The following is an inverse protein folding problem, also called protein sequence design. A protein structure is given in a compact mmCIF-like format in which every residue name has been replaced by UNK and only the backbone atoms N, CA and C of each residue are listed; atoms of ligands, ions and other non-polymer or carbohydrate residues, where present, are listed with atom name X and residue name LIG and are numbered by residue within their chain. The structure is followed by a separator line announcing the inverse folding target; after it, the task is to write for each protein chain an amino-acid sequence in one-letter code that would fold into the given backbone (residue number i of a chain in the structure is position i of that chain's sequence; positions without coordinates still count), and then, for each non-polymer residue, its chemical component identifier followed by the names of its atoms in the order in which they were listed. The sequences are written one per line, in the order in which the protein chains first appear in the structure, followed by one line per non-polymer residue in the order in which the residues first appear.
data_IF_686567539599
#
_entry.id   IF_686567539599
#
_cell.length_a   1.000
_cell.length_b   1.000
_cell.length_c   1.000
_cell.angle_alpha   90.00
_cell.angle_beta   90.00
_cell.angle_gamma   90.00
#
_symmetry.space_group_name_H-M   'P 1'
#
loop_
_entity.id
_entity.type
_entity.pdbx_description
1 polymer ?
#
# COMPACT_ATOMS: atom_id res chain seq x y z
N UNK A 1 -106.71 29.41 -45.61
CA UNK A 1 -106.15 30.17 -45.27
C UNK A 1 -105.87 30.24 -44.00
N UNK A 2 -106.78 30.05 -43.32
CA UNK A 2 -106.16 30.15 -41.61
C UNK A 2 -105.32 28.47 -41.24
N UNK A 3 -105.92 27.72 -41.96
CA UNK A 3 -105.09 26.34 -42.04
C UNK A 3 -103.26 26.56 -41.83
N UNK A 4 -103.17 27.44 -43.38
CA UNK A 4 -101.93 27.39 -43.59
C UNK A 4 -100.89 28.36 -42.65
N UNK A 5 -101.27 28.97 -41.82
CA UNK A 5 -100.70 30.38 -41.37
C UNK A 5 -100.70 29.39 -40.23
N UNK A 6 -101.13 28.74 -39.51
CA UNK A 6 -101.45 27.97 -38.22
C UNK A 6 -100.04 27.06 -38.33
N UNK A 7 -99.99 26.29 -39.49
CA UNK A 7 -99.21 25.34 -39.99
C UNK A 7 -97.22 26.07 -39.82
N UNK A 8 -97.81 27.27 -40.42
CA UNK A 8 -96.41 28.00 -40.42
C UNK A 8 -96.01 29.22 -39.51
N UNK A 9 -97.06 29.23 -37.99
CA UNK A 9 -96.56 29.42 -36.72
C UNK A 9 -95.88 28.15 -35.97
N UNK A 10 -96.75 26.96 -36.30
CA UNK A 10 -96.06 26.00 -35.90
C UNK A 10 -94.81 25.63 -36.33
N UNK A 11 -94.37 25.67 -37.40
CA UNK A 11 -93.16 25.93 -37.48
C UNK A 11 -91.99 26.35 -37.43
N UNK A 12 -92.76 27.77 -37.10
CA UNK A 12 -91.97 28.93 -36.50
C UNK A 12 -91.11 28.38 -35.19
N UNK A 13 -92.61 27.70 -34.24
CA UNK A 13 -92.24 27.53 -33.04
C UNK A 13 -91.05 26.74 -33.12
N UNK A 14 -91.19 25.36 -33.72
CA UNK A 14 -90.61 24.69 -33.87
C UNK A 14 -88.49 24.77 -33.84
N UNK A 15 -88.60 25.52 -34.95
CA UNK A 15 -87.38 26.04 -35.66
C UNK A 15 -86.96 27.18 -34.35
N UNK A 16 -87.87 28.01 -33.12
CA UNK A 16 -87.15 28.43 -32.57
C UNK A 16 -86.45 27.89 -31.24
N UNK A 17 -87.69 26.65 -31.25
CA UNK A 17 -86.99 25.50 -29.96
C UNK A 17 -85.70 24.94 -30.30
N UNK A 18 -85.74 24.22 -31.83
CA UNK A 18 -84.16 24.00 -32.18
C UNK A 18 -83.36 24.73 -32.22
N UNK A 19 -83.27 26.41 -33.02
CA UNK A 19 -82.25 27.38 -31.91
C UNK A 19 -81.85 27.55 -30.85
N UNK A 20 -82.70 27.48 -29.57
CA UNK A 20 -82.81 27.36 -28.38
C UNK A 20 -81.93 26.17 -27.93
N UNK A 21 -81.97 25.09 -28.66
CA UNK A 21 -81.84 23.81 -28.21
C UNK A 21 -80.08 23.74 -28.75
N UNK A 22 -79.84 24.57 -29.71
CA UNK A 22 -78.61 24.82 -30.23
C UNK A 22 -77.81 25.91 -30.02
N UNK A 23 -78.42 26.97 -29.49
CA UNK A 23 -77.65 28.06 -28.43
C UNK A 23 -77.33 27.00 -27.41
N UNK A 24 -78.08 26.39 -26.74
CA UNK A 24 -77.90 26.04 -25.26
C UNK A 24 -76.50 24.52 -25.54
N UNK A 25 -76.82 23.89 -26.44
CA UNK A 25 -75.79 22.72 -27.13
C UNK A 25 -74.38 23.29 -26.73
N UNK A 26 -74.06 24.40 -28.01
CA UNK A 26 -73.15 25.37 -27.89
C UNK A 26 -72.66 26.36 -26.87
N UNK A 27 -73.67 26.53 -25.62
CA UNK A 27 -73.13 26.96 -24.28
C UNK A 27 -72.48 26.10 -23.46
N UNK A 28 -73.11 25.13 -23.74
CA UNK A 28 -72.55 23.98 -23.19
C UNK A 28 -71.47 23.21 -23.84
N UNK A 29 -70.83 22.99 -24.74
CA UNK A 29 -69.74 22.64 -25.56
C UNK A 29 -68.55 24.19 -25.13
N UNK A 30 -69.14 25.42 -25.12
CA UNK A 30 -68.14 26.59 -24.51
C UNK A 30 -68.08 26.13 -23.12
N UNK A 31 -69.06 25.43 -22.23
CA UNK A 31 -68.14 25.83 -20.64
C UNK A 31 -67.55 24.28 -20.59
N UNK A 32 -67.87 23.05 -21.37
CA UNK A 32 -66.79 22.07 -21.18
C UNK A 32 -65.40 22.04 -21.42
N UNK A 33 -65.48 23.23 -23.25
CA UNK A 33 -63.98 23.62 -23.13
C UNK A 33 -63.20 24.33 -22.16
N UNK A 34 -63.66 25.23 -21.78
CA UNK A 34 -63.23 25.98 -20.75
C UNK A 34 -62.87 25.23 -19.43
N UNK A 35 -63.87 24.66 -18.89
CA UNK A 35 -63.54 23.20 -18.29
C UNK A 35 -62.13 22.02 -18.34
N UNK A 36 -62.23 21.61 -19.32
CA UNK A 36 -61.31 20.96 -20.29
C UNK A 36 -59.71 21.77 -19.99
N UNK A 37 -59.97 22.88 -20.54
CA UNK A 37 -58.45 23.69 -20.55
C UNK A 37 -58.24 23.90 -18.99
N UNK A 38 -59.17 24.92 -18.04
CA UNK A 38 -58.95 24.29 -17.02
C UNK A 38 -58.19 23.45 -15.69
N UNK A 39 -59.02 22.31 -16.39
CA UNK A 39 -57.85 20.59 -16.06
C UNK A 39 -56.98 20.68 -16.51
N UNK A 40 -56.71 21.01 -17.77
CA UNK A 40 -55.52 20.68 -18.86
C UNK A 40 -54.11 21.32 -17.84
N UNK A 41 -54.26 22.53 -17.79
CA UNK A 41 -53.49 23.52 -16.99
C UNK A 41 -53.10 23.11 -16.10
N UNK A 42 -54.04 22.90 -14.95
CA UNK A 42 -53.97 22.30 -13.80
C UNK A 42 -53.38 20.61 -13.99
N UNK A 43 -53.47 20.15 -14.17
CA UNK A 43 -52.61 19.10 -14.32
C UNK A 43 -51.24 18.80 -15.20
N UNK A 44 -50.92 20.00 -16.04
CA UNK A 44 -49.56 20.14 -16.35
C UNK A 44 -48.75 20.25 -15.48
N UNK A 45 -49.45 21.81 -14.84
CA UNK A 45 -48.95 22.50 -13.41
C UNK A 45 -48.18 21.57 -12.81
N UNK A 46 -48.98 20.59 -12.44
CA UNK A 46 -48.81 19.63 -11.52
C UNK A 46 -47.80 18.59 -11.57
N UNK A 47 -47.79 18.03 -12.84
CA UNK A 47 -47.03 17.30 -13.28
C UNK A 47 -45.57 17.87 -13.62
N UNK A 48 -45.58 18.93 -13.54
CA UNK A 48 -44.23 19.62 -13.27
C UNK A 48 -43.82 20.12 -12.56
N UNK A 49 -44.35 20.78 -11.40
CA UNK A 49 -44.14 20.38 -10.13
C UNK A 49 -43.66 19.09 -9.12
N UNK A 50 -44.46 17.72 -10.03
CA UNK A 50 -44.14 16.23 -9.51
C UNK A 50 -42.45 15.84 -10.11
N UNK A 51 -42.45 16.47 -11.38
CA UNK A 51 -41.00 15.86 -11.84
C UNK A 51 -40.07 16.69 -11.28
N UNK A 52 -40.40 18.11 -10.80
CA UNK A 52 -39.61 18.74 -9.87
C UNK A 52 -38.49 18.58 -8.48
N UNK A 53 -39.95 17.76 -8.44
CA UNK A 53 -39.79 17.29 -6.32
C UNK A 53 -38.94 15.71 -6.81
N UNK A 54 -39.21 15.03 -8.06
CA UNK A 54 -38.27 13.99 -8.01
C UNK A 54 -37.27 14.69 -8.14
N UNK A 55 -36.45 15.24 -9.40
CA UNK A 55 -35.30 15.84 -9.55
C UNK A 55 -34.59 16.25 -8.32
N UNK A 56 -35.27 16.81 -7.33
CA UNK A 56 -34.77 17.50 -5.89
C UNK A 56 -34.82 16.52 -4.90
N UNK A 57 -35.39 15.17 -4.81
CA UNK A 57 -35.17 13.69 -4.29
C UNK A 57 -34.14 13.33 -4.50
N UNK A 58 -34.02 12.98 -5.99
CA UNK A 58 -32.88 12.53 -6.25
C UNK A 58 -31.60 12.90 -6.42
N UNK A 59 -31.53 14.64 -6.37
CA UNK A 59 -30.47 15.13 -5.65
C UNK A 59 -29.76 15.63 -4.64
N UNK A 60 -30.63 15.52 -3.77
CA UNK A 60 -30.90 14.97 -2.38
C UNK A 60 -30.00 13.81 -1.76
N UNK A 61 -30.67 13.16 -2.64
CA UNK A 61 -30.35 11.51 -2.01
C UNK A 61 -28.00 11.35 -2.67
N UNK A 62 -28.42 11.67 -3.91
CA UNK A 62 -27.09 11.70 -4.20
C UNK A 62 -26.37 12.73 -3.50
N UNK A 63 -26.53 13.39 -2.89
CA UNK A 63 -25.94 15.01 -1.46
C UNK A 63 -25.75 13.50 -0.35
N UNK A 64 -27.13 13.09 -0.05
CA UNK A 64 -26.52 12.16 1.26
C UNK A 64 -25.28 11.11 1.19
N UNK A 65 -25.80 10.25 -0.27
CA UNK A 65 -24.61 9.18 -0.52
C UNK A 65 -23.34 9.97 -0.56
N UNK A 66 -22.80 11.05 -0.99
CA UNK A 66 -21.74 11.80 -1.00
C UNK A 66 -21.10 11.94 0.87
N UNK A 67 -22.04 12.71 1.37
CA UNK A 67 -21.59 12.61 2.90
C UNK A 67 -21.48 11.45 3.23
N UNK A 68 -21.87 10.31 3.04
CA UNK A 68 -21.90 9.35 3.88
C UNK A 68 -20.68 8.49 2.81
N UNK A 69 -20.37 9.02 2.06
CA UNK A 69 -18.97 7.66 1.26
C UNK A 69 -18.37 8.93 2.12
N UNK A 70 -17.76 10.35 2.53
CA UNK A 70 -16.81 10.72 3.15
C UNK A 70 -16.79 10.44 4.23
N UNK A 71 -17.85 10.18 5.20
CA UNK A 71 -17.99 10.31 6.46
C UNK A 71 -17.48 8.65 6.87
N UNK A 72 -17.73 7.89 5.94
CA UNK A 72 -17.24 6.28 5.96
C UNK A 72 -15.64 6.25 6.73
N UNK A 73 -15.21 6.92 5.71
CA UNK A 73 -13.43 6.87 6.55
C UNK A 73 -13.16 7.88 7.75
N UNK A 74 -14.55 8.20 8.20
CA UNK A 74 -14.12 8.91 9.47
C UNK A 74 -14.25 7.76 10.60
N UNK A 75 -15.37 6.94 10.17
CA UNK A 75 -16.26 5.69 11.32
C UNK A 75 -15.35 4.38 11.25
N UNK A 76 -14.62 4.39 10.47
CA UNK A 76 -13.83 2.95 10.13
C UNK A 76 -12.82 2.76 11.20
N UNK A 77 -12.79 3.51 11.83
CA UNK A 77 -11.25 3.68 12.68
C UNK A 77 -11.67 2.56 13.91
N UNK A 78 -12.81 2.87 14.20
CA UNK A 78 -13.57 2.55 15.71
C UNK A 78 -13.50 1.11 15.27
N UNK A 79 -14.20 0.43 14.46
CA UNK A 79 -14.41 -0.72 13.75
C UNK A 79 -12.85 -1.63 13.73
N UNK A 80 -12.63 -0.97 12.96
CA UNK A 80 -11.20 -1.51 12.80
C UNK A 80 -10.16 -1.98 13.96
N UNK A 81 -10.08 -0.72 15.04
CA UNK A 81 -9.62 -1.23 16.66
C UNK A 81 -9.95 -1.75 16.99
N UNK A 82 -11.55 -2.52 17.07
CA UNK A 82 -12.39 -2.99 17.69
C UNK A 82 -11.57 -4.77 17.10
N UNK A 83 -12.16 -4.66 16.00
CA UNK A 83 -11.57 -6.29 15.86
C UNK A 83 -9.76 -6.64 15.52
N UNK A 84 -8.66 -5.71 15.68
CA UNK A 84 -7.34 -5.65 15.99
C UNK A 84 -7.15 -6.13 17.49
N UNK A 85 -8.40 -5.74 18.61
CA UNK A 85 -7.93 -5.78 19.83
C UNK A 85 -8.84 -6.94 20.28
N UNK A 86 -9.68 -7.74 19.46
CA UNK A 86 -10.09 -9.04 19.36
C UNK A 86 -9.06 -10.36 19.92
N UNK A 87 -8.74 -10.92 20.95
CA UNK A 87 -8.14 -12.05 20.86
C UNK A 87 -8.17 -13.27 19.88
N UNK A 88 -9.51 -13.13 18.78
CA UNK A 88 -10.07 -14.49 17.97
C UNK A 88 -9.91 -13.97 16.56
N UNK A 89 -9.49 -12.80 16.74
CA UNK A 89 -8.35 -12.11 14.88
C UNK A 89 -7.52 -12.34 15.04
N UNK A 90 -7.23 -12.67 14.19
CA UNK A 90 -5.10 -13.03 14.22
C UNK A 90 -4.81 -12.99 12.49
N UNK A 91 -3.38 -12.96 12.75
CA UNK A 91 -2.97 -12.85 11.28
C UNK A 91 -3.35 -14.10 10.14
N UNK A 92 -3.65 -15.21 10.57
CA UNK A 92 -3.95 -16.10 9.68
C UNK A 92 -5.31 -16.08 9.51
N UNK A 93 -5.99 -15.09 9.78
CA UNK A 93 -7.14 -14.89 9.62
C UNK A 93 -7.77 -14.49 7.71
N UNK A 94 -8.57 -14.78 7.03
CA UNK A 94 -8.53 -14.63 5.99
C UNK A 94 -9.33 -13.36 6.05
N UNK A 95 -9.82 -12.59 6.62
CA UNK A 95 -9.93 -11.14 6.57
C UNK A 95 -8.85 -9.83 6.84
N UNK A 96 -7.89 -10.44 7.18
CA UNK A 96 -6.49 -10.18 7.78
C UNK A 96 -5.97 -8.84 6.90
N UNK A 97 -5.48 -9.51 5.38
CA UNK A 97 -5.16 -8.70 4.25
C UNK A 97 -5.78 -7.46 4.03
N UNK A 98 -7.19 -8.11 3.57
CA UNK A 98 -8.11 -6.64 3.54
C UNK A 98 -8.23 -6.12 4.70
N UNK A 99 -7.92 -6.12 5.89
CA UNK A 99 -7.98 -5.26 7.12
C UNK A 99 -6.98 -4.24 6.44
N UNK A 100 -5.97 -4.76 6.42
CA UNK A 100 -4.55 -3.92 6.27
C UNK A 100 -4.52 -2.90 4.82
N UNK A 101 -5.01 -3.98 4.15
CA UNK A 101 -5.72 -2.85 2.58
C UNK A 101 -6.80 -1.87 2.80
N UNK A 102 -7.15 -1.91 3.56
CA UNK A 102 -8.61 -1.04 4.51
C UNK A 102 -7.79 0.14 4.72
N UNK A 103 -6.79 -0.20 6.09
CA UNK A 103 -6.18 0.54 6.74
C UNK A 103 -5.16 1.72 5.51
N UNK A 104 -4.71 0.92 4.98
CA UNK A 104 -3.86 1.60 3.58
C UNK A 104 -4.67 2.32 2.67
N UNK A 105 -5.76 2.29 2.20
CA UNK A 105 -6.93 3.23 1.31
C UNK A 105 -7.32 4.40 2.67
N UNK A 106 -7.57 3.91 3.94
CA UNK A 106 -8.17 4.99 5.03
C UNK A 106 -7.21 6.07 5.65
N UNK A 107 -5.63 5.78 5.02
CA UNK A 107 -4.45 6.76 5.14
C UNK A 107 -4.48 7.57 4.15
N UNK A 108 -4.48 6.52 2.90
CA UNK A 108 -4.40 7.38 1.61
C UNK A 108 -5.32 8.56 1.47
N UNK A 109 -6.81 8.71 1.87
CA UNK A 109 -7.45 9.78 1.99
C UNK A 109 -7.75 10.14 2.48
N UNK A 110 -7.19 10.01 4.01
CA UNK A 110 -7.06 11.13 4.51
C UNK A 110 -5.19 12.00 4.55
N UNK A 111 -4.60 11.68 3.72
CA UNK A 111 -3.80 12.56 3.63
C UNK A 111 -4.49 13.50 2.46
N UNK A 112 -4.94 12.58 1.22
CA UNK A 112 -5.17 13.48 -0.02
C UNK A 112 -6.48 14.58 0.49
N UNK A 113 -7.10 14.16 1.54
CA UNK A 113 -8.18 15.08 1.80
C UNK A 113 -8.09 15.81 3.58
N UNK A 114 -6.38 16.32 3.21
CA UNK A 114 -5.86 17.37 4.50
C UNK A 114 -6.55 18.91 5.26
N UNK A 115 -7.41 19.29 3.79
CA UNK A 115 -8.78 20.08 4.19
C UNK A 115 -9.40 20.10 5.67
N UNK A 116 -9.53 18.91 5.65
CA UNK A 116 -10.63 18.82 6.83
C UNK A 116 -9.99 18.80 7.84
N UNK A 117 -10.41 19.78 8.90
CA UNK A 117 -9.74 19.99 10.29
C UNK A 117 -9.24 18.84 11.47
N UNK A 118 -10.46 17.73 11.17
CA UNK A 118 -10.11 16.20 11.74
C UNK A 118 -8.82 14.95 11.19
N UNK A 119 -8.91 15.38 9.84
CA UNK A 119 -8.63 14.67 9.07
C UNK A 119 -6.76 13.96 9.68
N UNK A 120 -6.13 14.82 10.23
CA UNK A 120 -5.01 14.92 10.73
C UNK A 120 -4.95 13.90 12.18
N UNK A 121 -6.09 14.01 12.46
CA UNK A 121 -6.30 13.61 14.20
C UNK A 121 -7.04 11.55 13.69
N UNK A 122 -7.61 11.60 12.81
CA UNK A 122 -7.85 10.28 11.90
C UNK A 122 -6.66 9.36 11.77
N UNK A 123 -5.75 10.20 10.66
CA UNK A 123 -4.80 10.21 9.74
C UNK A 123 -3.94 9.08 11.39
N UNK A 124 -3.88 10.07 12.46
CA UNK A 124 -2.40 9.80 13.42
C UNK A 124 -3.34 8.31 14.00
N UNK A 125 -4.34 7.89 14.19
CA UNK A 125 -5.42 6.67 14.82
C UNK A 125 -4.95 5.83 13.73
N UNK A 126 -5.31 5.97 12.37
CA UNK A 126 -4.73 5.10 11.49
C UNK A 126 -3.54 4.44 11.61
N UNK A 127 -2.29 5.06 11.20
CA UNK A 127 -0.97 4.80 11.72
C UNK A 127 -1.40 3.43 13.22
N UNK A 128 -1.35 4.30 14.15
CA UNK A 128 -1.74 3.27 15.40
C UNK A 128 -2.48 2.32 15.14
N UNK A 129 -3.45 1.89 14.37
CA UNK A 129 -3.86 0.80 13.72
C UNK A 129 -3.44 -0.23 12.86
N UNK A 130 -2.22 0.50 12.11
CA UNK A 130 -1.37 0.40 11.23
C UNK A 130 -0.64 -0.63 12.48
N UNK A 131 0.36 0.31 13.18
CA UNK A 131 1.33 -0.71 13.82
C UNK A 131 1.23 -1.23 14.33
N UNK A 132 0.17 -1.56 15.14
CA UNK A 132 -0.92 -2.66 16.19
C UNK A 132 -0.91 -3.84 15.15
N UNK A 133 -1.58 -3.60 13.75
CA UNK A 133 -2.17 -4.81 12.88
C UNK A 133 -0.08 -5.25 12.43
N UNK A 134 0.57 -4.55 12.31
CA UNK A 134 2.15 -4.58 12.09
C UNK A 134 3.17 -6.00 12.94
N UNK A 135 2.44 -4.97 14.42
CA UNK A 135 3.20 -5.38 15.74
C UNK A 135 2.36 -7.44 15.68
N UNK A 136 1.36 -7.33 15.10
CA UNK A 136 0.75 -8.96 15.03
C UNK A 136 1.35 -10.15 14.62
N UNK A 137 1.68 -9.21 12.87
CA UNK A 137 2.66 -10.14 12.37
C UNK A 137 3.53 -10.46 12.84
N UNK A 138 4.71 -9.52 13.18
CA UNK A 138 5.86 -9.37 14.18
C UNK A 138 5.63 -10.53 14.74
N UNK A 139 4.64 -10.47 15.94
CA UNK A 139 4.73 -11.50 16.87
C UNK A 139 4.51 -12.87 16.35
N UNK A 140 3.74 -12.95 15.40
CA UNK A 140 3.40 -14.30 14.86
C UNK A 140 4.73 -14.57 13.68
N UNK A 141 5.37 -14.08 13.25
CA UNK A 141 6.41 -14.66 12.47
C UNK A 141 7.84 -14.42 13.79
N UNK A 142 7.84 -14.09 14.45
CA UNK A 142 8.86 -14.16 15.28
C UNK A 142 8.15 -15.50 16.15
N UNK A 143 7.23 -15.66 16.54
CA UNK A 143 7.20 -16.53 17.46
C UNK A 143 6.89 -18.11 16.57
N UNK A 144 6.53 -18.36 15.50
CA UNK A 144 6.71 -19.28 14.46
C UNK A 144 8.73 -19.43 14.13
N UNK A 145 9.10 -18.86 14.24
CA UNK A 145 10.56 -18.62 13.61
C UNK A 145 11.37 -19.81 14.80
N UNK A 146 11.16 -19.03 16.39
CA UNK A 146 12.10 -19.35 17.27
C UNK A 146 11.55 -20.48 17.97
N UNK A 147 9.71 -20.93 17.80
CA UNK A 147 9.46 -22.41 18.04
C UNK A 147 10.15 -23.14 16.69
N UNK A 148 10.14 -22.99 15.67
CA UNK A 148 10.96 -24.00 14.82
C UNK A 148 12.57 -24.21 15.02
N UNK A 149 13.12 -23.22 15.58
CA UNK A 149 14.44 -23.07 16.46
C UNK A 149 14.68 -23.86 17.53
N UNK A 150 13.60 -23.82 18.34
CA UNK A 150 13.21 -24.60 19.96
C UNK A 150 12.88 -25.59 19.36
N UNK A 151 12.54 -26.47 18.56
CA UNK A 151 12.09 -27.66 17.99
C UNK A 151 12.73 -28.81 17.47
N UNK A 152 14.54 -27.86 17.20
CA UNK A 152 15.65 -28.69 16.41
C UNK A 152 16.81 -28.90 17.34
N UNK A 153 16.26 -27.80 17.94
CA UNK A 153 18.00 -27.42 18.93
C UNK A 153 17.74 -28.92 20.09
N UNK A 154 18.46 -29.30 20.78
CA UNK A 154 18.72 -30.91 21.33
C UNK A 154 18.70 -30.10 23.15
N UNK A 155 17.83 -30.26 23.91
CA UNK A 155 17.64 -29.92 25.38
C UNK A 155 19.19 -30.76 26.19
N UNK A 156 19.65 -29.18 26.74
CA UNK A 156 20.73 -30.06 27.43
C UNK A 156 20.68 -31.66 28.37
N UNK A 157 21.63 -32.42 27.99
CA UNK A 157 20.94 -33.96 28.83
C UNK A 157 20.91 -34.64 27.33
N UNK A 158 20.00 -34.36 26.00
CA UNK A 158 19.78 -35.32 24.84
C UNK A 158 21.00 -35.72 23.80
N UNK A 159 20.69 -36.72 23.40
CA UNK A 159 21.66 -37.27 22.15
C UNK A 159 21.35 -36.14 21.17
N UNK A 160 22.30 -35.73 21.00
CA UNK A 160 22.00 -35.05 19.32
C UNK A 160 22.11 -35.66 18.44
N UNK A 161 21.10 -35.18 17.49
CA UNK A 161 20.96 -36.38 16.14
C UNK A 161 22.13 -36.22 15.15
N UNK A 162 22.70 -37.43 14.85
CA UNK A 162 23.24 -37.79 14.03
C UNK A 162 23.65 -36.62 12.76
N UNK A 163 24.92 -36.03 12.43
CA UNK A 163 24.96 -34.71 12.15
C UNK A 163 23.92 -34.82 10.27
N UNK A 164 24.09 -35.57 9.82
CA UNK A 164 23.16 -35.67 8.32
C UNK A 164 21.90 -35.36 8.87
N UNK A 165 21.20 -36.52 9.78
CA UNK A 165 20.01 -36.30 10.12
C UNK A 165 19.63 -34.71 10.81
N UNK A 166 20.59 -33.75 11.46
CA UNK A 166 19.99 -32.45 12.01
C UNK A 166 20.21 -31.88 11.23
N UNK A 167 20.98 -31.87 9.79
CA UNK A 167 20.53 -30.74 9.07
C UNK A 167 19.09 -30.44 8.17
N UNK A 168 19.11 -31.87 7.64
CA UNK A 168 17.78 -31.99 7.12
C UNK A 168 16.26 -31.60 7.95
N UNK A 169 16.32 -31.85 9.74
CA UNK A 169 15.34 -32.01 10.24
C UNK A 169 15.30 -30.27 10.17
N UNK A 170 16.37 -29.48 10.21
CA UNK A 170 16.81 -27.95 11.01
C UNK A 170 16.15 -26.88 9.20
N UNK A 171 16.63 -27.95 8.26
CA UNK A 171 15.26 -26.99 6.63
C UNK A 171 13.91 -27.58 6.81
N UNK A 172 13.75 -28.86 6.82
CA UNK A 172 11.93 -29.66 7.22
C UNK A 172 11.12 -28.44 7.57
N UNK A 173 11.52 -28.07 9.29
CA UNK A 173 10.69 -27.75 10.22
C UNK A 173 10.74 -26.54 9.95
N UNK A 174 11.78 -25.30 9.43
CA UNK A 174 11.17 -24.22 8.55
C UNK A 174 10.53 -24.26 7.48
N UNK A 175 10.59 -25.29 6.74
CA UNK A 175 9.96 -25.21 5.16
C UNK A 175 8.48 -25.19 5.32
N UNK A 176 7.89 -26.23 6.74
CA UNK A 176 6.44 -26.24 7.34
C UNK A 176 5.72 -24.49 7.06
N UNK A 177 6.55 -23.84 8.07
CA UNK A 177 5.95 -22.68 8.33
C UNK A 177 6.30 -21.34 7.32
N UNK A 178 7.15 -21.98 6.20
CA UNK A 178 7.21 -21.25 4.92
C UNK A 178 5.90 -20.05 4.26
N UNK A 179 5.28 -21.37 3.87
CA UNK A 179 4.67 -20.77 2.72
C UNK A 179 3.23 -19.51 3.42
N UNK A 180 3.08 -19.63 4.70
CA UNK A 180 2.28 -18.61 5.55
C UNK A 180 2.93 -17.78 5.78
N UNK A 181 4.51 -17.75 6.23
CA UNK A 181 5.23 -16.60 6.42
C UNK A 181 5.14 -15.78 5.55
N UNK A 182 5.51 -16.69 4.12
CA UNK A 182 5.53 -15.73 3.13
C UNK A 182 5.00 -15.12 2.05
N UNK A 183 3.52 -15.64 2.31
CA UNK A 183 2.20 -14.92 1.79
C UNK A 183 2.01 -13.65 2.82
N UNK A 184 2.48 -13.59 4.16
CA UNK A 184 2.35 -12.35 4.82
C UNK A 184 3.38 -11.44 4.34
N UNK A 185 4.68 -11.83 4.48
CA UNK A 185 6.07 -11.31 3.87
C UNK A 185 5.96 -10.81 2.38
N UNK A 186 5.15 -11.78 1.36
CA UNK A 186 5.32 -10.75 -0.12
C UNK A 186 4.71 -9.46 -0.42
N UNK A 187 3.07 -9.94 0.84
CA UNK A 187 2.11 -8.60 0.86
C UNK A 187 3.03 -7.42 1.56
N UNK A 188 3.65 -7.62 2.57
CA UNK A 188 4.24 -6.16 2.88
C UNK A 188 5.44 -5.86 1.95
N UNK A 189 5.87 -6.85 1.19
CA UNK A 189 7.24 -6.50 0.15
C UNK A 189 6.47 -5.41 -1.03
N UNK A 190 5.31 -6.24 -1.30
CA UNK A 190 4.04 -5.30 -2.42
C UNK A 190 4.01 -3.59 -1.91
N UNK A 191 3.21 -3.75 -0.85
CA UNK A 191 3.14 -2.51 -0.50
C UNK A 191 4.52 -1.50 -0.32
N UNK A 192 5.74 -1.87 -0.12
CA UNK A 192 6.86 -1.44 -0.07
C UNK A 192 7.30 -0.88 -1.57
N UNK A 193 7.48 -1.61 -2.54
CA UNK A 193 7.38 -2.05 -3.93
C UNK A 193 6.48 -0.78 -4.59
N UNK A 194 5.37 -0.68 -4.63
CA UNK A 194 3.76 0.44 -4.62
C UNK A 194 4.35 1.23 -4.07
N UNK A 195 4.94 1.89 -2.98
CA UNK A 195 5.42 3.08 -2.01
C UNK A 195 6.38 3.82 -2.96
N UNK A 196 7.46 2.96 -3.32
CA UNK A 196 8.63 3.60 -3.87
C UNK A 196 8.51 3.90 -5.49
N UNK A 197 7.33 3.36 -6.50
CA UNK A 197 7.08 3.09 -7.75
C UNK A 197 6.31 4.63 -7.72
N UNK A 198 5.22 4.86 -6.37
CA UNK A 198 5.07 6.46 -6.31
C UNK A 198 5.70 7.61 -6.25
N UNK A 199 6.60 7.46 -5.48
CA UNK A 199 7.60 8.59 -5.10
C UNK A 199 8.12 8.56 -6.08
N UNK A 200 8.56 7.93 -7.45
CA UNK A 200 9.32 7.80 -8.22
C UNK A 200 8.57 8.73 -9.29
N UNK A 201 7.26 8.00 -9.18
CA UNK A 201 6.06 9.23 -10.82
C UNK A 201 6.46 10.52 -9.97
N UNK A 202 6.04 10.62 -8.81
CA UNK A 202 5.67 12.37 -8.23
C UNK A 202 6.95 13.09 -8.23
N UNK A 203 8.32 12.48 -8.00
CA UNK A 203 9.68 12.89 -8.57
C UNK A 203 9.74 13.65 -9.81
N UNK A 204 9.29 12.73 -10.92
CA UNK A 204 8.91 13.19 -12.31
C UNK A 204 7.86 14.20 -12.76
N UNK A 205 6.67 14.27 -11.92
CA UNK A 205 5.90 15.34 -12.32
C UNK A 205 6.06 16.66 -11.24
N UNK A 206 6.62 16.64 -10.44
CA UNK A 206 7.43 17.48 -9.22
C UNK A 206 8.61 18.42 -10.26
N UNK A 207 9.90 17.20 -11.11
CA UNK A 207 10.29 18.27 -12.14
C UNK A 207 9.93 18.71 -12.89
N UNK A 208 9.28 18.24 -13.53
CA UNK A 208 8.51 19.04 -14.78
C UNK A 208 7.87 19.67 -14.83
N UNK A 209 6.73 20.44 -13.52
CA UNK A 209 6.18 21.90 -12.65
C UNK A 209 7.26 22.88 -12.14
N UNK A 210 8.27 22.42 -11.80
CA UNK A 210 9.23 23.27 -11.57
C UNK A 210 9.89 23.81 -12.71
N UNK A 211 10.25 23.25 -14.16
CA UNK A 211 10.84 23.71 -15.19
C UNK A 211 10.04 24.58 -16.18
N UNK A 212 8.15 24.11 -16.02
CA UNK A 212 7.57 25.41 -16.05
C UNK A 212 7.26 26.69 -15.62
N UNK A 213 7.39 26.26 -13.95
CA UNK A 213 7.34 27.77 -13.07
C UNK A 213 8.62 28.39 -13.68
N UNK A 214 9.70 27.91 -13.70
CA UNK A 214 11.03 28.30 -14.04
C UNK A 214 10.76 29.31 -15.49
N UNK A 215 10.52 29.12 -16.41
CA UNK A 215 10.51 29.28 -17.71
C UNK A 215 9.19 30.87 -17.69
N UNK A 216 8.47 30.85 -16.33
CA UNK A 216 7.83 32.19 -16.78
C UNK A 216 8.20 32.83 -15.94
N UNK A 217 9.39 32.63 -14.98
CA UNK A 217 9.94 33.63 -14.05
C UNK A 217 11.56 34.49 -14.93
N UNK A 218 11.34 33.95 -16.35
CA UNK A 218 12.86 34.81 -16.94
C UNK A 218 12.07 36.21 -17.80
N UNK A 219 12.77 37.80 -17.37
CA UNK A 219 12.47 38.30 -17.99
C UNK A 219 13.00 39.04 -18.74
N UNK A 220 12.37 39.63 -19.89
CA UNK A 220 12.75 39.31 -21.54
C UNK A 220 13.78 40.33 -20.89
N UNK A 221 14.94 40.44 -21.98
CA UNK A 221 16.06 40.94 -22.02
C UNK A 221 16.01 42.48 -22.57
N UNK A 222 16.53 43.05 -21.24
CA UNK A 222 15.80 44.83 -21.74
C UNK A 222 17.22 45.68 -22.06
N UNK A 223 17.36 46.02 -22.80
CA UNK A 223 18.34 47.08 -23.02
C UNK A 223 18.60 48.78 -22.01
N UNK A 224 19.61 49.10 -21.58
CA UNK A 224 20.53 50.07 -20.89
C UNK A 224 19.19 51.13 -20.23
N UNK A 225 19.90 51.36 -18.88
CA UNK A 225 20.08 52.59 -17.80
C UNK A 225 19.24 53.50 -17.56
N UNK A 226 18.78 53.70 -16.72
CA UNK A 226 19.58 53.85 -15.57
C UNK A 226 18.33 54.39 -14.43
N UNK A 227 18.50 54.20 -12.88
CA UNK A 227 18.63 54.62 -11.77
C UNK A 227 18.80 54.09 -10.84
N UNK A 228 19.98 53.90 -9.67
CA UNK A 228 20.12 53.08 -8.89
C UNK A 228 20.21 54.52 -7.75
N UNK A 229 18.78 53.50 -6.69
CA UNK A 229 18.61 52.85 -5.31
C UNK A 229 17.27 52.80 -4.81
N UNK A 230 15.85 52.90 -6.31
CA UNK A 230 15.05 52.52 -5.75
C UNK A 230 15.03 51.05 -6.86
N UNK A 231 15.81 50.47 -7.50
CA UNK A 231 16.06 49.11 -7.77
C UNK A 231 16.54 48.37 -6.78
N UNK A 232 17.51 48.58 -5.70
CA UNK A 232 18.16 47.92 -4.39
C UNK A 232 16.96 47.38 -3.72
N UNK A 233 15.88 47.96 -2.97
CA UNK A 233 14.48 48.08 -2.10
C UNK A 233 13.67 47.14 -2.76
N UNK A 234 13.63 47.14 -4.54
CA UNK A 234 12.84 46.18 -5.10
C UNK A 234 13.21 44.72 -5.07
N UNK A 235 14.52 44.83 -5.65
CA UNK A 235 15.31 43.62 -6.02
C UNK A 235 15.78 42.75 -4.43
N UNK A 236 15.79 43.33 -3.10
CA UNK A 236 15.39 42.80 -1.94
C UNK A 236 14.10 42.39 -1.48
N UNK A 237 13.03 43.48 -1.61
CA UNK A 237 11.94 42.86 -1.39
C UNK A 237 11.36 41.75 -2.16
N UNK A 238 11.93 41.74 -3.48
CA UNK A 238 11.59 40.25 -4.63
C UNK A 238 12.41 39.12 -4.38
N UNK A 239 13.72 38.97 -3.64
CA UNK A 239 14.73 38.23 -3.14
C UNK A 239 14.20 37.46 -2.07
N UNK A 240 13.53 38.28 -1.23
CA UNK A 240 12.76 38.13 0.37
C UNK A 240 11.37 36.97 0.33
N UNK A 241 10.77 37.85 -0.50
CA UNK A 241 9.55 37.09 -1.27
C UNK A 241 9.91 36.28 -2.16
N UNK A 242 10.51 35.82 -3.01
CA UNK A 242 11.39 34.56 -3.99
C UNK A 242 11.59 33.73 -2.98
N UNK A 243 12.35 34.08 -1.84
CA UNK A 243 12.78 33.06 -0.72
C UNK A 243 11.62 32.68 0.48
N UNK A 244 10.85 33.60 0.43
CA UNK A 244 9.76 32.99 1.12
C UNK A 244 8.64 32.15 0.46
N UNK A 245 8.60 32.30 -0.84
CA UNK A 245 7.86 31.38 -1.55
C UNK A 245 9.05 29.82 -1.35
N UNK A 246 10.16 29.62 -1.89
CA UNK A 246 10.91 28.60 -1.82
C UNK A 246 10.95 28.29 -0.17
N UNK A 247 11.08 28.63 0.59
CA UNK A 247 10.80 28.47 1.91
C UNK A 247 9.99 27.63 2.26
N UNK A 248 8.15 28.62 2.17
CA UNK A 248 7.20 27.92 2.08
C UNK A 248 7.30 26.66 1.22
N UNK A 249 7.52 26.34 -0.25
CA UNK A 249 7.39 25.37 -0.98
C UNK A 249 8.32 24.02 -0.64
N UNK A 250 9.73 24.38 0.54
CA UNK A 250 10.08 23.66 1.01
C UNK A 250 9.86 22.82 1.83
N UNK A 251 9.03 23.98 3.27
CA UNK A 251 8.36 23.57 4.01
C UNK A 251 7.16 23.04 3.80
N UNK A 252 6.49 22.65 2.99
CA UNK A 252 5.77 22.33 2.48
C UNK A 252 5.75 21.28 1.97
N UNK A 253 7.11 20.85 0.71
CA UNK A 253 7.65 19.41 -0.05
C UNK A 253 8.20 18.76 1.62
N UNK A 254 8.62 19.21 2.94
CA UNK A 254 9.08 18.71 4.06
C UNK A 254 8.10 18.12 4.48
N UNK A 255 7.03 18.90 4.99
CA UNK A 255 5.64 18.22 5.83
C UNK A 255 5.48 17.00 4.52
N UNK A 256 5.13 17.15 3.04
CA UNK A 256 4.36 16.17 2.48
C UNK A 256 5.44 14.94 2.60
N UNK A 257 6.63 15.38 2.42
CA UNK A 257 7.65 13.85 2.80
C UNK A 257 7.77 13.07 4.00
N UNK A 258 7.45 14.28 5.20
CA UNK A 258 7.32 13.66 6.76
C UNK A 258 6.21 12.73 6.50
N UNK A 259 4.72 13.07 6.18
CA UNK A 259 3.62 12.60 6.55
C UNK A 259 3.19 11.21 5.24
N UNK A 260 4.15 11.50 4.08
CA UNK A 260 3.91 10.59 3.08
C UNK A 260 4.62 9.26 3.67
N UNK A 261 5.67 9.29 4.26
CA UNK A 261 7.24 8.36 4.63
C UNK A 261 6.34 7.02 6.11
N UNK A 262 5.54 8.29 6.99
CA UNK A 262 5.11 7.23 7.79
C UNK A 262 4.84 6.01 8.39
N UNK A 263 3.92 5.83 7.20
CA UNK A 263 3.34 4.19 6.77
C UNK A 263 4.46 3.13 6.71
N UNK A 264 5.18 3.89 5.42
CA UNK A 264 6.51 3.20 4.64
C UNK A 264 7.42 2.83 5.78
N UNK A 265 7.61 3.30 6.36
CA UNK A 265 8.46 3.15 7.30
C UNK A 265 8.46 2.01 8.29
N UNK A 266 7.13 1.89 8.93
CA UNK A 266 6.55 0.80 9.81
C UNK A 266 6.53 -0.43 9.15
N UNK A 267 6.38 -0.48 7.60
CA UNK A 267 6.36 -1.62 6.47
C UNK A 267 7.60 -2.17 6.85
N UNK A 268 8.35 -1.04 6.49
CA UNK A 268 10.38 -1.62 6.58
C UNK A 268 10.58 -1.92 7.57
N UNK A 269 10.19 -1.52 9.06
CA UNK A 269 10.95 -2.01 10.40
C UNK A 269 10.35 -3.33 10.42
N UNK A 270 9.16 -3.56 10.15
CA UNK A 270 8.79 -4.53 10.24
C UNK A 270 9.09 -5.75 9.10
N UNK A 271 9.53 -5.09 8.18
CA UNK A 271 10.40 -6.25 7.10
C UNK A 271 11.93 -6.13 7.73
N UNK A 272 12.69 -5.35 8.65
CA UNK A 272 13.81 -5.47 9.11
C UNK A 272 13.72 -6.35 10.02
N UNK A 273 12.66 -5.94 11.08
CA UNK A 273 12.75 -7.23 12.31
C UNK A 273 12.80 -8.81 12.14
N UNK A 274 11.62 -8.90 11.05
CA UNK A 274 11.33 -10.27 10.65
C UNK A 274 12.64 -10.85 9.96
N UNK A 275 13.73 -10.00 9.01
CA UNK A 275 14.82 -10.28 8.69
C UNK A 275 15.34 -10.52 9.91
N UNK A 276 15.73 -9.68 10.70
CA UNK A 276 16.88 -9.89 12.06
C UNK A 276 16.49 -11.36 12.50
N UNK A 277 15.31 -11.46 12.74
CA UNK A 277 14.57 -12.51 13.44
C UNK A 277 14.84 -13.76 13.12
N UNK A 278 14.85 -14.23 11.66
CA UNK A 278 15.40 -15.04 10.61
C UNK A 278 16.64 -15.66 10.67
N UNK A 279 17.60 -14.37 10.48
CA UNK A 279 19.06 -14.81 10.67
C UNK A 279 19.55 -15.10 11.98
N UNK A 280 18.83 -14.13 13.03
CA UNK A 280 18.64 -14.68 14.41
C UNK A 280 18.79 -16.12 14.83
N UNK A 281 17.84 -16.84 14.52
CA UNK A 281 17.26 -18.31 14.29
C UNK A 281 18.17 -18.89 13.62
N UNK A 282 18.22 -18.92 12.31
CA UNK A 282 19.30 -19.67 11.07
C UNK A 282 20.81 -19.94 12.08
N UNK A 283 21.43 -18.69 12.38
CA UNK A 283 22.98 -18.51 13.22
C UNK A 283 22.73 -19.45 14.11
N UNK A 284 22.23 -19.07 14.94
CA UNK A 284 22.19 -20.12 16.33
C UNK A 284 21.92 -21.62 15.85
N UNK A 285 21.60 -22.42 14.81
CA UNK A 285 21.36 -23.50 14.04
C UNK A 285 22.80 -24.01 13.25
N UNK A 286 23.00 -23.04 12.27
CA UNK A 286 23.91 -22.82 11.53
C UNK A 286 25.10 -23.03 11.64
N UNK A 287 25.69 -21.71 12.59
CA UNK A 287 26.85 -21.53 12.79
C UNK A 287 27.74 -22.62 13.62
N UNK A 288 27.14 -23.27 14.85
CA UNK A 288 28.13 -24.69 15.56
C UNK A 288 28.03 -25.55 14.55
N UNK A 289 27.25 -25.60 13.82
CA UNK A 289 26.97 -27.21 12.81
C UNK A 289 27.91 -26.96 11.86
N UNK A 290 28.63 -25.80 11.26
CA UNK A 290 29.53 -25.57 10.45
C UNK A 290 30.03 -25.42 10.77
N UNK A 291 30.80 -25.23 12.22
CA UNK A 291 32.04 -25.05 12.77
C UNK A 291 32.07 -26.17 13.81
N UNK A 292 31.58 -27.78 13.64
CA UNK A 292 31.74 -28.95 14.31
C UNK A 292 31.88 -29.64 12.48
N UNK A 293 31.51 -29.43 12.11
CA UNK A 293 31.57 -29.76 10.49
C UNK A 293 32.59 -29.48 10.29
N UNK A 294 33.57 -28.26 9.78
CA UNK A 294 34.59 -27.81 9.52
C UNK A 294 36.01 -28.46 10.51
N UNK A 295 35.92 -28.26 11.41
CA UNK A 295 36.36 -29.06 12.58
C UNK A 295 36.56 -30.24 12.41
N UNK A 296 35.83 -31.50 12.12
CA UNK A 296 35.98 -32.58 11.85
C UNK A 296 36.64 -32.63 10.52
N UNK A 297 36.09 -32.08 8.93
CA UNK A 297 36.95 -31.98 7.70
C UNK A 297 38.51 -31.79 7.88
N UNK A 298 39.10 -30.29 9.13
CA UNK A 298 39.97 -30.62 9.32
C UNK A 298 40.93 -31.46 9.99
N UNK A 299 40.09 -32.32 11.00
CA UNK A 299 40.62 -33.50 11.37
C UNK A 299 40.65 -34.89 10.60
N UNK A 300 40.29 -35.17 9.82
CA UNK A 300 39.89 -36.26 8.25
C UNK A 300 41.10 -35.88 8.08
N UNK A 301 41.93 -34.86 7.04
CA UNK A 301 42.35 -34.45 6.11
C UNK A 301 43.96 -33.84 6.55
N UNK A 302 44.20 -33.78 7.81
CA UNK A 302 45.56 -33.30 8.42
C UNK A 302 46.50 -33.78 7.61
N UNK A 303 46.85 -34.40 6.49
CA UNK A 303 47.66 -34.61 5.50
C UNK A 303 47.90 -34.01 4.07
N UNK A 304 46.37 -33.73 3.87
CA UNK A 304 45.98 -33.81 2.56
C UNK A 304 44.87 -31.97 2.28
N UNK A 305 46.07 -31.12 2.61
CA UNK A 305 45.47 -29.52 2.47
C UNK A 305 44.83 -29.58 0.71
N UNK A 306 44.92 -29.93 0.06
CA UNK A 306 44.16 -29.62 -1.22
C UNK A 306 42.49 -30.33 -1.27
N UNK A 307 42.37 -31.30 -0.95
CA UNK A 307 41.08 -32.53 -0.69
C UNK A 307 40.64 -31.69 0.28
N UNK A 308 41.44 -30.98 1.11
CA UNK A 308 40.51 -30.95 2.56
C UNK A 308 39.66 -29.42 2.15
N UNK A 309 40.65 -28.15 1.26
CA UNK A 309 39.86 -27.13 0.85
C UNK A 309 38.89 -27.53 -0.04
N UNK A 310 39.03 -28.30 -1.16
CA UNK A 310 38.40 -28.88 -2.10
C UNK A 310 36.53 -29.05 -1.00
N UNK A 311 36.83 -30.19 0.19
CA UNK A 311 35.68 -30.81 0.31
C UNK A 311 34.88 -29.35 1.13
N UNK A 312 35.64 -28.53 2.06
CA UNK A 312 35.10 -27.76 2.94
C UNK A 312 34.51 -26.95 1.92
N UNK A 313 35.49 -26.06 0.63
CA UNK A 313 34.58 -25.06 0.03
C UNK A 313 33.36 -25.74 -0.68
N UNK A 314 33.17 -26.81 -0.97
CA UNK A 314 32.33 -27.62 -1.61
C UNK A 314 31.03 -27.63 -0.62
N UNK A 315 31.37 -28.23 0.73
CA UNK A 315 30.06 -28.25 1.71
C UNK A 315 29.92 -26.77 2.17
N UNK A 316 30.75 -25.64 2.25
CA UNK A 316 29.88 -24.55 2.40
C UNK A 316 28.90 -24.11 1.20
N UNK A 317 29.21 -24.12 0.11
CA UNK A 317 28.82 -23.83 -1.00
C UNK A 317 27.28 -24.33 -1.27
N UNK A 318 27.09 -25.78 -1.12
CA UNK A 318 25.78 -26.03 -0.63
C UNK A 318 25.12 -25.62 0.57
N UNK A 319 25.97 -25.75 1.74
CA UNK A 319 25.44 -24.79 2.61
C UNK A 319 24.49 -23.02 2.58
N UNK A 320 25.12 -22.76 1.74
CA UNK A 320 24.77 -21.50 1.79
C UNK A 320 24.11 -21.50 -0.40
N UNK A 321 24.01 -22.30 -0.73
CA UNK A 321 22.79 -22.46 -1.46
C UNK A 321 21.74 -23.19 -0.89
N UNK A 322 21.56 -23.90 -0.27
CA UNK A 322 20.42 -24.33 0.76
C UNK A 322 19.60 -23.17 1.82
N UNK A 323 20.55 -22.53 1.97
CA UNK A 323 20.08 -21.13 3.37
C UNK A 323 19.48 -20.02 2.28
N UNK A 324 20.23 -19.76 0.98
CA UNK A 324 19.56 -19.27 -0.23
C UNK A 324 18.03 -19.44 -0.70
N UNK A 325 17.82 -20.52 -0.89
CA UNK A 325 17.00 -21.22 -1.49
C UNK A 325 15.91 -21.42 0.13
N UNK A 326 16.45 -21.51 1.40
CA UNK A 326 15.26 -21.12 2.27
C UNK A 326 14.88 -20.07 2.29
N UNK A 327 15.89 -18.54 2.34
CA UNK A 327 15.47 -17.41 2.74
C UNK A 327 14.43 -16.92 1.33
N UNK A 328 14.30 -17.78 0.16
CA UNK A 328 13.74 -17.38 -0.79
C UNK A 328 11.85 -18.07 -0.70
N UNK A 329 11.98 -18.82 0.19
CA UNK A 329 10.80 -19.32 0.68
C UNK A 329 10.01 -18.62 1.28
N UNK A 330 10.59 -17.69 2.10
CA UNK A 330 10.02 -16.73 3.05
C UNK A 330 9.95 -15.28 2.54
N UNK A 331 10.77 -15.18 1.74
CA UNK A 331 11.03 -13.52 1.49
C UNK A 331 11.29 -13.67 -0.17
N UNK A 332 10.90 -12.35 -0.77
CA UNK A 332 11.06 -12.10 -1.93
C UNK A 332 11.73 -10.92 -2.46
N UNK A 333 11.96 -10.49 -1.86
CA UNK A 333 13.35 -9.25 -1.60
C UNK A 333 14.52 -9.71 -1.41
N UNK A 334 15.63 -8.97 -2.09
CA UNK A 334 16.80 -9.27 -1.76
C UNK A 334 17.45 -8.44 -0.48
N UNK A 335 18.19 -9.09 0.60
CA UNK A 335 18.46 -8.28 1.76
C UNK A 335 19.85 -8.35 2.00
N UNK A 336 20.69 -7.49 2.18
CA UNK A 336 22.00 -7.69 2.29
C UNK A 336 22.14 -8.21 3.54
N UNK A 337 21.33 -8.10 4.37
CA UNK A 337 22.17 -8.97 5.66
C UNK A 337 22.34 -10.47 5.62
N UNK A 338 21.64 -11.13 4.15
CA UNK A 338 21.78 -11.97 3.34
C UNK A 338 23.05 -12.51 3.36
N UNK A 339 23.52 -11.38 2.78
CA UNK A 339 25.44 -11.42 2.23
C UNK A 339 25.62 -11.92 3.70
N UNK A 340 25.84 -11.09 4.17
CA UNK A 340 26.65 -11.18 5.85
C UNK A 340 26.61 -11.92 6.22
N UNK A 341 25.20 -12.87 6.25
CA UNK A 341 25.19 -14.48 7.21
C UNK A 341 25.94 -15.19 6.65
N UNK A 342 25.99 -15.18 5.08
CA UNK A 342 26.83 -16.16 4.35
C UNK A 342 28.03 -16.14 4.28
N UNK A 343 28.81 -14.91 4.26
CA UNK A 343 29.98 -14.27 4.51
C UNK A 343 30.40 -14.66 6.06
N UNK A 344 29.70 -14.27 6.37
CA UNK A 344 30.27 -15.14 8.44
C UNK A 344 30.18 -16.84 8.50
N UNK A 345 29.19 -17.80 7.35
CA UNK A 345 29.42 -19.17 7.55
C UNK A 345 30.57 -19.04 7.07
N UNK A 346 30.98 -18.69 6.00
CA UNK A 346 32.51 -19.09 4.98
C UNK A 346 33.85 -18.44 5.73
N UNK A 347 33.42 -17.49 6.79
CA UNK A 347 34.88 -17.10 7.31
C UNK A 347 34.90 -18.40 8.14
N UNK A 348 34.17 -19.19 9.08
CA UNK A 348 34.31 -20.52 9.54
C UNK A 348 35.42 -21.46 8.88
N UNK A 349 35.70 -21.96 7.38
CA UNK A 349 36.05 -22.54 7.12
C UNK A 349 37.64 -21.69 6.69
N UNK A 350 37.41 -20.44 6.53
CA UNK A 350 39.21 -19.64 6.29
C UNK A 350 39.30 -19.54 7.89
N UNK A 351 38.87 -19.54 8.59
CA UNK A 351 39.90 -19.69 10.30
C UNK A 351 40.13 -21.57 10.29
N UNK A 352 39.31 -22.37 10.43
CA UNK A 352 39.83 -23.95 10.66
C UNK A 352 41.31 -24.03 10.25
N UNK A 353 40.93 -23.57 8.34
CA UNK A 353 42.27 -23.60 7.67
C UNK A 353 43.79 -22.62 8.21
N UNK A 354 43.32 -21.60 8.97
CA UNK A 354 44.47 -20.63 8.90
C UNK A 354 45.92 -20.71 9.83
N UNK A 355 45.41 -22.23 10.77
CA UNK A 355 46.52 -22.43 11.46
C UNK A 355 47.46 -23.95 10.38
N UNK A 356 46.68 -24.30 9.59
CA UNK A 356 47.50 -25.08 8.46
C UNK A 356 48.52 -24.12 7.61
N UNK A 357 47.87 -23.48 7.34
CA UNK A 357 48.19 -22.57 6.18
C UNK A 357 49.65 -21.98 6.39
N UNK A 358 49.99 -21.35 8.05
CA UNK A 358 50.79 -20.92 8.42
C UNK A 358 51.89 -21.76 8.20
N UNK A 359 51.72 -23.15 8.49
CA UNK A 359 52.90 -24.21 8.80
C UNK A 359 52.90 -24.74 7.25
N UNK A 360 52.27 -24.10 5.97
CA UNK A 360 52.95 -25.01 5.08
C UNK A 360 54.07 -24.14 4.37
N UNK A 361 54.89 -25.22 4.46
CA UNK A 361 56.17 -24.34 4.00
C UNK A 361 56.98 -24.54 2.39
N UNK A 362 55.54 -25.14 1.71
CA UNK A 362 55.73 -25.16 0.26
C UNK A 362 55.46 -24.88 -0.48
N UNK A 363 55.54 -23.78 -1.54
CA UNK A 363 55.16 -22.93 -1.86
C UNK A 363 53.82 -23.86 -3.51
N UNK A 364 54.43 -25.09 -4.00
CA UNK A 364 53.09 -25.37 -5.03
C UNK A 364 52.21 -25.70 -4.07
N UNK A 365 51.90 -26.47 -3.09
CA UNK A 365 50.85 -26.40 -2.22
C UNK A 365 49.86 -25.23 -1.91
N UNK A 366 50.48 -23.98 -1.78
CA UNK A 366 50.21 -22.45 -1.84
C UNK A 366 49.47 -21.79 -3.09
N UNK A 367 50.44 -22.19 -3.88
CA UNK A 367 49.81 -21.92 -5.27
C UNK A 367 48.69 -22.64 -5.71
N UNK A 368 48.43 -23.49 -5.40
CA UNK A 368 46.91 -24.75 -5.68
C UNK A 368 46.08 -24.36 -4.92
N UNK A 369 46.00 -24.31 -3.88
CA UNK A 369 45.03 -24.12 -2.48
C UNK A 369 45.04 -22.63 -2.68
N UNK A 370 45.38 -21.13 -3.44
CA UNK A 370 44.79 -20.20 -4.18
C UNK A 370 44.53 -20.61 -5.33
N UNK A 371 44.40 -20.89 -6.23
CA UNK A 371 43.95 -21.42 -7.36
C UNK A 371 42.31 -22.35 -7.23
N UNK A 372 42.22 -22.91 -6.14
CA UNK A 372 40.97 -23.45 -5.77
C UNK A 372 40.15 -22.89 -5.01
N UNK A 373 40.77 -22.26 -4.09
CA UNK A 373 39.70 -20.56 -3.66
C UNK A 373 39.67 -19.68 -4.19
N UNK A 374 40.33 -19.42 -5.44
CA UNK A 374 39.52 -18.25 -6.56
C UNK A 374 38.45 -19.10 -7.85
N UNK A 375 38.76 -20.65 -7.90
CA UNK A 375 37.71 -21.77 -9.05
C UNK A 375 36.28 -21.75 -7.64
N UNK A 376 36.67 -21.90 -6.54
CA UNK A 376 34.97 -21.96 -5.67
C UNK A 376 34.90 -21.09 -5.20
#
# INVERSE_FOLDING_TARGET
MLDYVQQLNSHRTECQALLQQLDAALHHLSELQAQYTSVSTRTTALHTDCEHLLAEQTRLSNKAETIQAKLWYFTQVDSISLKLTSPVFSVTSEGFIPLLAKIDQCIAYMKNNAGCRESSVYLVRYMHCLSRALGLIRLYVTKSLQNSTRQVIPKPGEIQPNSDNATVLYYSKFRTNAPRIKSLMSEIENRLVEARDSFSVDSLSISNGHIDAFRQLSPPPSLHHQSSINSRNNSVQNLEQQQSVITRSLSQLYKHNQSDAGHVIEYQNLLHDCHQCFFRQRRLLLVPCVNDAITQLVSNYRKDHCSLVRSGCAFLVHVCEDEHSLYSQFFSLPSPDLDDFLDELCTALYDGLRPLIIHIDHLETLSELCSILRRG
#
